data_IF_751494464174
#
_entry.id   IF_751494464174
#
_cell.length_a   1.000
_cell.length_b   1.000
_cell.length_c   1.000
_cell.angle_alpha   90.00
_cell.angle_beta   90.00
_cell.angle_gamma   90.00
#
_symmetry.space_group_name_H-M   'P 1'
#
loop_
_entity.id
_entity.type
_entity.pdbx_description
1 polymer ?
#
# COMPACT_ATOMS: atom_id res chain seq x y z
N UNK A 1 -0.93 -46.29 -41.58
CA UNK A 1 -0.48 -45.02 -40.90
C UNK A 1 0.44 -45.05 -39.86
N UNK A 2 1.48 -44.93 -40.04
CA UNK A 2 2.80 -44.96 -38.77
C UNK A 2 2.58 -43.65 -37.89
N UNK A 3 1.96 -44.79 -36.45
CA UNK A 3 2.20 -43.23 -35.24
C UNK A 3 3.34 -42.91 -34.46
N UNK A 4 3.56 -41.61 -34.28
CA UNK A 4 4.50 -40.85 -34.30
C UNK A 4 5.08 -41.60 -33.15
N UNK A 5 6.27 -41.81 -32.58
CA UNK A 5 6.78 -42.41 -31.01
C UNK A 5 7.25 -40.98 -30.62
N UNK A 6 6.78 -40.67 -29.28
CA UNK A 6 6.81 -39.60 -28.74
C UNK A 6 8.32 -39.84 -28.13
N UNK A 7 9.65 -39.29 -28.57
CA UNK A 7 10.57 -39.61 -28.02
C UNK A 7 10.55 -38.19 -26.67
N UNK A 8 10.56 -38.99 -25.43
CA UNK A 8 11.33 -38.53 -24.20
C UNK A 8 12.57 -37.52 -24.40
N UNK A 9 12.29 -36.81 -24.37
CA UNK A 9 13.76 -35.93 -23.83
C UNK A 9 14.30 -36.31 -22.55
N UNK A 10 15.49 -37.17 -23.29
CA UNK A 10 16.15 -38.06 -21.66
C UNK A 10 17.01 -37.12 -21.73
N UNK A 11 17.37 -36.71 -20.58
CA UNK A 11 18.34 -36.52 -19.80
C UNK A 11 19.68 -36.96 -19.68
N UNK A 12 20.93 -36.94 -20.58
CA UNK A 12 22.47 -37.38 -20.61
C UNK A 12 22.90 -38.30 -18.93
N UNK A 13 22.74 -39.63 -19.53
CA UNK A 13 23.34 -40.41 -18.13
C UNK A 13 24.41 -39.75 -17.65
N UNK A 14 24.40 -39.13 -16.97
CA UNK A 14 25.53 -38.40 -15.93
C UNK A 14 24.83 -37.99 -14.35
N UNK A 15 25.93 -37.93 -13.39
CA UNK A 15 25.55 -37.60 -12.24
C UNK A 15 25.28 -35.93 -12.10
N UNK A 16 23.98 -35.68 -11.48
CA UNK A 16 23.53 -34.28 -12.04
C UNK A 16 24.87 -33.30 -11.05
N UNK A 17 25.22 -32.34 -11.45
CA UNK A 17 26.06 -31.20 -11.84
C UNK A 17 25.57 -30.49 -10.32
N UNK A 18 26.28 -30.13 -9.74
CA UNK A 18 25.68 -29.06 -8.53
C UNK A 18 24.98 -27.78 -8.97
N UNK A 19 24.93 -27.35 -9.87
CA UNK A 19 24.16 -26.18 -10.86
C UNK A 19 22.94 -26.89 -11.01
N UNK A 20 22.93 -28.54 -11.44
CA UNK A 20 21.39 -28.79 -11.59
C UNK A 20 20.40 -29.15 -10.64
N UNK A 21 21.57 -29.54 -9.51
CA UNK A 21 21.46 -30.02 -8.51
C UNK A 21 20.58 -29.02 -7.35
N UNK A 22 21.03 -27.24 -7.57
CA UNK A 22 20.63 -26.01 -7.47
C UNK A 22 19.13 -25.69 -7.77
N UNK A 23 18.86 -25.80 -9.03
CA UNK A 23 17.63 -25.77 -10.29
C UNK A 23 16.72 -26.78 -9.34
N UNK A 24 17.07 -28.18 -8.86
CA UNK A 24 16.10 -28.64 -8.17
C UNK A 24 15.54 -28.61 -6.79
N UNK A 25 16.72 -28.37 -6.16
CA UNK A 25 16.24 -27.62 -4.85
C UNK A 25 15.72 -26.14 -4.63
N UNK A 26 15.64 -25.39 -5.70
CA UNK A 26 14.67 -24.15 -5.61
C UNK A 26 13.53 -24.35 -6.37
N UNK A 27 13.35 -25.10 -7.13
CA UNK A 27 11.75 -26.14 -7.88
C UNK A 27 11.09 -26.40 -6.66
N UNK A 28 11.69 -27.66 -5.74
CA UNK A 28 11.19 -28.07 -4.66
C UNK A 28 10.56 -27.01 -3.36
N UNK A 29 11.80 -26.02 -3.07
CA UNK A 29 11.14 -25.15 -2.17
C UNK A 29 9.49 -24.12 -2.72
N UNK A 30 10.35 -23.74 -3.92
CA UNK A 30 8.53 -23.35 -4.57
C UNK A 30 7.58 -24.29 -4.49
N UNK A 31 7.67 -25.80 -4.75
CA UNK A 31 6.42 -26.11 -4.40
C UNK A 31 5.89 -26.55 -3.00
N UNK A 32 7.21 -26.57 -2.43
CA UNK A 32 6.91 -26.55 -0.77
C UNK A 32 6.18 -25.53 0.01
N UNK A 33 6.96 -24.41 -0.95
CA UNK A 33 5.81 -22.90 -0.13
C UNK A 33 4.44 -22.77 -0.62
N UNK A 34 3.95 -23.34 -1.79
CA UNK A 34 2.95 -23.27 -3.09
C UNK A 34 2.18 -24.56 -1.79
N UNK A 35 2.47 -25.22 -1.45
CA UNK A 35 1.21 -26.58 -1.05
C UNK A 35 0.88 -26.19 0.63
N UNK A 36 1.67 -25.78 0.94
CA UNK A 36 2.51 -25.36 2.70
C UNK A 36 2.74 -24.00 3.20
N UNK A 37 1.66 -23.02 2.43
CA UNK A 37 1.99 -21.84 2.70
C UNK A 37 1.92 -21.84 4.40
N UNK A 38 3.30 -20.60 4.87
CA UNK A 38 3.49 -20.46 6.55
C UNK A 38 2.07 -19.54 6.53
N UNK A 39 1.21 -19.67 7.76
CA UNK A 39 0.46 -18.52 7.46
C UNK A 39 0.63 -17.37 7.84
N UNK A 40 0.11 -15.95 7.42
CA UNK A 40 0.11 -14.60 7.61
C UNK A 40 -0.52 -14.28 8.98
N UNK A 41 0.37 -14.04 9.52
CA UNK A 41 -1.23 -13.28 10.74
C UNK A 41 -0.69 -11.65 10.57
N UNK A 42 -2.05 -10.92 10.55
CA UNK A 42 -2.11 -9.40 10.61
C UNK A 42 -0.84 -8.79 11.60
N UNK A 43 -0.15 -7.80 11.42
CA UNK A 43 0.45 -7.09 12.42
C UNK A 43 1.92 -7.72 12.63
N UNK A 44 3.15 -8.81 11.86
CA UNK A 44 3.72 -9.31 11.97
C UNK A 44 4.91 -8.48 10.98
N UNK A 45 5.61 -7.58 10.83
CA UNK A 45 5.61 -6.75 9.53
C UNK A 45 6.63 -7.43 8.80
N UNK A 46 6.39 -8.71 8.59
CA UNK A 46 7.51 -9.60 7.33
C UNK A 46 6.98 -8.90 6.17
N UNK A 47 7.92 -9.55 5.93
CA UNK A 47 7.11 -9.89 4.18
C UNK A 47 5.98 -10.84 3.99
N UNK A 48 5.18 -10.41 2.95
CA UNK A 48 4.25 -11.46 2.85
C UNK A 48 4.43 -11.43 1.28
N UNK A 49 3.91 -13.20 1.00
CA UNK A 49 3.41 -13.34 -0.48
C UNK A 49 2.28 -12.97 -1.17
N UNK A 50 1.83 -11.95 -1.88
CA UNK A 50 1.08 -11.90 -2.00
C UNK A 50 0.37 -11.78 -3.98
N UNK A 51 -0.80 -12.14 -3.89
CA UNK A 51 -0.80 -13.02 -5.07
C UNK A 51 -0.91 -11.41 -6.16
N UNK A 52 -0.20 -11.59 -7.26
CA UNK A 52 -0.61 -10.12 -8.01
C UNK A 52 -0.33 -10.84 -9.83
N UNK A 53 -1.80 -11.51 -9.97
CA UNK A 53 -2.33 -12.03 -11.20
C UNK A 53 -1.49 -13.76 -10.85
N UNK A 54 -0.97 -14.30 -12.04
CA UNK A 54 -0.09 -15.76 -12.45
C UNK A 54 0.40 -15.57 -11.34
N UNK A 55 1.75 -14.31 -10.65
CA UNK A 55 2.82 -14.22 -10.26
C UNK A 55 2.53 -13.71 -8.36
N UNK A 56 3.66 -14.39 -7.58
CA UNK A 56 3.71 -14.07 -6.33
C UNK A 56 4.41 -12.98 -6.32
N UNK A 57 4.47 -11.97 -5.63
CA UNK A 57 5.03 -10.77 -5.25
C UNK A 57 5.67 -10.61 -3.89
N UNK A 58 6.54 -10.34 -3.56
CA UNK A 58 6.96 -10.25 -2.10
C UNK A 58 6.45 -8.52 -1.73
N UNK A 59 5.58 -8.75 -0.83
CA UNK A 59 5.29 -7.62 -0.78
C UNK A 59 5.84 -6.70 0.81
N UNK A 60 6.18 -5.86 1.46
CA UNK A 60 6.41 -5.11 2.62
C UNK A 60 4.89 -4.81 2.93
N UNK A 61 4.40 -5.18 4.35
CA UNK A 61 3.44 -4.13 5.06
C UNK A 61 3.26 -3.19 5.11
N UNK A 62 2.13 -2.29 4.97
CA UNK A 62 2.82 -0.89 6.02
C UNK A 62 2.34 -1.13 7.46
N UNK A 63 3.41 -0.84 7.94
CA UNK A 63 3.15 -1.01 9.60
C UNK A 63 2.22 0.36 10.06
N UNK A 64 0.89 -0.67 10.67
CA UNK A 64 -0.31 -0.23 11.13
C UNK A 64 -1.70 0.13 10.27
N UNK A 65 -1.35 -0.29 9.26
CA UNK A 65 -2.36 -0.63 8.27
C UNK A 65 -2.55 -1.91 7.75
N UNK A 66 -1.85 -2.55 8.33
CA UNK A 66 -1.68 -4.10 8.30
C UNK A 66 -2.18 -4.94 8.81
N UNK A 67 -3.31 -4.52 9.76
CA UNK A 67 -4.59 -5.06 10.31
C UNK A 67 -5.88 -5.42 9.97
N UNK A 68 -6.17 -4.90 9.19
CA UNK A 68 -7.69 -4.51 8.23
C UNK A 68 -8.25 -5.71 8.28
N UNK A 69 -9.27 -6.00 8.21
CA UNK A 69 -9.83 -7.45 7.91
C UNK A 69 -10.16 -7.92 6.54
N UNK A 70 -10.40 -7.14 5.54
CA UNK A 70 -10.46 -7.19 4.13
C UNK A 70 -9.58 -6.76 3.55
N UNK A 71 -8.95 -5.31 3.79
CA UNK A 71 -7.88 -4.89 3.39
C UNK A 71 -6.82 -3.98 3.97
N UNK A 72 -5.35 -4.26 3.64
CA UNK A 72 -4.17 -3.45 4.14
C UNK A 72 -3.47 -2.69 3.38
N UNK A 73 -2.69 -2.01 3.92
CA UNK A 73 -1.59 -1.34 3.03
C UNK A 73 -0.37 -2.04 3.31
N UNK A 74 0.36 -2.27 1.66
CA UNK A 74 1.16 -3.06 1.43
C UNK A 74 2.58 -1.92 0.24
N UNK A 75 3.65 -2.39 0.20
CA UNK A 75 4.52 -1.93 -0.78
C UNK A 75 5.63 -3.14 -1.36
N UNK A 76 5.04 -3.30 -2.97
CA UNK A 76 6.07 -3.97 -3.34
C UNK A 76 7.55 -4.43 -2.97
N UNK A 77 7.93 -4.94 -2.97
CA UNK A 77 9.44 -5.26 -2.76
C UNK A 77 10.40 -5.93 -3.80
N UNK A 78 11.28 -5.77 -4.54
CA UNK A 78 11.93 -6.77 -5.13
C UNK A 78 12.99 -7.83 -4.68
N UNK A 79 12.28 -9.36 -5.24
CA UNK A 79 12.66 -10.38 -4.35
C UNK A 79 14.03 -10.49 -3.93
N UNK A 80 15.39 -9.79 -4.51
CA UNK A 80 16.61 -9.70 -4.29
C UNK A 80 16.91 -8.89 -3.26
N UNK A 81 16.18 -7.74 -2.90
CA UNK A 81 16.35 -6.71 -1.97
C UNK A 81 16.04 -7.04 -0.88
N UNK A 82 17.69 -6.34 -0.13
CA UNK A 82 17.75 -6.53 1.67
C UNK A 82 16.20 -6.02 2.21
N UNK A 83 15.81 -5.16 2.12
CA UNK A 83 14.82 -4.18 2.25
C UNK A 83 14.09 -3.60 1.43
N UNK A 84 12.49 -3.25 1.77
CA UNK A 84 11.97 -2.32 1.06
C UNK A 84 12.70 -1.33 0.24
N UNK A 85 13.44 -0.76 0.37
CA UNK A 85 14.61 -0.11 -0.23
C UNK A 85 15.50 -0.59 -1.73
N UNK A 86 14.68 -0.47 -2.47
CA UNK A 86 14.99 0.35 -3.74
C UNK A 86 16.29 0.17 -4.36
N UNK A 87 17.71 0.49 -4.09
CA UNK A 87 18.20 0.60 -4.47
C UNK A 87 18.90 0.39 -5.92
N UNK A 88 19.13 -1.49 -5.91
CA UNK A 88 20.03 -1.99 -7.13
C UNK A 88 19.31 -2.56 -8.50
N UNK A 89 17.72 -2.40 -8.22
CA UNK A 89 17.02 -3.14 -9.58
C UNK A 89 15.75 -2.45 -9.13
N UNK A 90 15.08 -1.80 -8.16
CA UNK A 90 14.38 -1.12 -7.90
C UNK A 90 13.04 -0.38 -8.95
N UNK A 91 14.10 0.52 -9.42
CA UNK A 91 13.87 1.81 -10.39
C UNK A 91 13.46 0.88 -11.74
N UNK A 92 14.42 0.15 -12.40
CA UNK A 92 13.75 -0.71 -13.48
C UNK A 92 12.94 -1.43 -13.67
N UNK A 93 12.11 -2.60 -12.28
CA UNK A 93 11.20 -3.53 -12.75
C UNK A 93 9.99 -2.71 -12.05
N UNK A 94 9.63 -2.00 -11.32
CA UNK A 94 8.57 -0.92 -11.18
C UNK A 94 8.63 -0.71 -9.46
N UNK A 95 9.67 -1.37 -9.00
CA UNK A 95 8.76 -2.09 -7.19
C UNK A 95 9.12 -0.70 -6.58
N UNK A 96 9.34 0.47 -7.16
CA UNK A 96 9.92 1.58 -6.21
C UNK A 96 8.96 2.82 -6.02
N UNK A 97 8.72 3.09 -7.44
CA UNK A 97 7.63 4.15 -7.54
C UNK A 97 6.20 3.59 -6.92
N UNK A 98 5.63 3.31 -6.42
CA UNK A 98 4.34 2.67 -6.07
C UNK A 98 4.04 2.85 -4.26
N UNK A 99 4.94 3.17 -3.52
CA UNK A 99 4.35 3.43 -2.52
C UNK A 99 3.69 2.69 -1.69
N UNK A 100 3.08 2.97 -1.28
CA UNK A 100 1.87 1.78 0.12
C UNK A 100 0.64 1.59 -0.90
N UNK A 101 0.32 0.50 -0.71
CA UNK A 101 -0.96 -0.28 -1.95
C UNK A 101 -2.07 -0.48 -0.59
N UNK A 102 -3.15 -0.83 -0.80
CA UNK A 102 -4.25 -1.24 -0.33
C UNK A 102 -4.78 -2.73 -0.75
N UNK A 103 -3.73 -3.55 -0.19
CA UNK A 103 -4.05 -5.28 -0.91
C UNK A 103 -5.21 -5.48 0.41
N UNK A 104 -6.29 -6.96 -0.35
CA UNK A 104 -6.84 -7.42 0.20
C UNK A 104 -6.41 -8.12 1.12
N UNK A 105 -6.40 -8.86 2.09
CA UNK A 105 -6.35 -9.95 3.02
C UNK A 105 -6.24 -11.17 2.16
N UNK A 106 -7.24 -11.32 1.31
CA UNK A 106 -7.29 -12.15 0.68
C UNK A 106 -6.48 -13.12 -0.35
N UNK A 107 -5.64 -12.00 -1.13
CA UNK A 107 -4.68 -11.71 -1.63
C UNK A 107 -3.30 -12.50 -1.38
N UNK A 108 -3.06 -12.85 0.27
CA UNK A 108 -2.23 -13.12 1.10
C UNK A 108 -2.22 -14.34 1.26
N UNK A 109 -0.85 -14.83 0.25
CA UNK A 109 -1.06 -16.67 0.78
C UNK A 109 -0.39 -16.87 1.53
N UNK A 110 0.52 -16.07 2.66
CA UNK A 110 1.21 -16.18 3.55
C UNK A 110 2.48 -15.53 3.81
N UNK A 111 3.28 -16.17 4.72
CA UNK A 111 4.72 -15.25 4.74
C UNK A 111 5.58 -15.36 3.49
N UNK A 112 6.60 -14.26 3.00
CA UNK A 112 7.00 -14.35 1.70
C UNK A 112 8.40 -15.71 2.45
N UNK A 113 8.54 -16.30 1.59
CA UNK A 113 9.54 -17.34 1.93
C UNK A 113 10.14 -17.18 0.14
N UNK A 114 11.84 -17.67 0.43
CA UNK A 114 12.22 -17.77 -0.96
C UNK A 114 12.02 -18.89 -1.62
N UNK A 115 10.98 -19.67 -1.16
CA UNK A 115 10.30 -20.63 -2.47
C UNK A 115 9.48 -19.67 -3.88
N UNK A 116 9.32 -18.91 -3.10
CA UNK A 116 8.11 -17.70 -4.05
C UNK A 116 8.89 -17.17 -4.73
N UNK A 117 10.21 -16.73 -4.21
CA UNK A 117 11.17 -16.06 -5.63
C UNK A 117 10.80 -16.20 -7.12
N UNK A 118 10.78 -17.70 -7.20
CA UNK A 118 10.85 -17.96 -8.78
C UNK A 118 9.33 -18.12 -9.66
N UNK A 119 8.66 -17.47 -8.76
CA UNK A 119 7.29 -17.06 -9.02
C UNK A 119 6.79 -15.55 -9.28
N UNK A 120 7.66 -14.60 -9.27
CA UNK A 120 7.86 -13.06 -8.97
C UNK A 120 8.03 -13.00 -10.75
N UNK A 121 7.25 -11.63 -10.47
CA UNK A 121 7.81 -11.17 -11.96
C UNK A 121 9.44 -10.54 -12.32
N UNK A 122 10.01 -10.41 -11.99
CA UNK A 122 11.24 -10.46 -11.23
C UNK A 122 11.98 -11.40 -12.20
N UNK A 123 11.63 -13.02 -11.62
CA UNK A 123 12.36 -14.05 -11.60
C UNK A 123 12.07 -14.56 -13.34
N UNK A 124 11.01 -14.08 -13.66
CA UNK A 124 10.58 -13.90 -15.38
C UNK A 124 11.28 -13.54 -16.27
N UNK A 125 12.05 -12.15 -15.44
CA UNK A 125 12.51 -11.23 -16.16
C UNK A 125 11.66 -10.24 -16.68
N UNK A 126 10.57 -10.04 -15.91
CA UNK A 126 9.45 -9.26 -16.41
C UNK A 126 8.97 -7.94 -15.02
N UNK A 127 9.06 -6.68 -15.96
CA UNK A 127 8.84 -5.46 -15.12
C UNK A 127 7.57 -6.29 -14.09
N UNK A 128 7.15 -5.31 -12.77
CA UNK A 128 5.82 -5.49 -12.43
C UNK A 128 4.89 -4.82 -12.86
N UNK A 129 3.79 -5.74 -13.83
CA UNK A 129 2.33 -4.82 -14.38
C UNK A 129 2.33 -3.70 -14.02
N UNK A 130 1.91 -2.49 -14.73
CA UNK A 130 1.69 -0.95 -14.24
C UNK A 130 0.21 -0.91 -13.31
N UNK A 131 -0.58 -2.07 -13.51
CA UNK A 131 -1.55 -1.92 -12.20
C UNK A 131 -1.09 -3.52 -11.82
N UNK A 132 -1.40 -3.36 -10.38
CA UNK A 132 -0.70 -4.79 -9.82
C UNK A 132 -2.03 -5.68 -8.74
N UNK A 133 -3.83 -5.07 -9.04
CA UNK A 133 -4.63 -5.33 -7.97
C UNK A 133 -4.56 -4.70 -7.14
N UNK A 134 -3.75 -3.57 -6.80
CA UNK A 134 -3.86 -3.14 -5.26
C UNK A 134 -4.18 -1.68 -5.74
N UNK A 135 -4.94 -0.99 -4.53
CA UNK A 135 -4.70 1.05 -4.61
C UNK A 135 -4.00 1.84 -3.74
N UNK A 136 -3.75 2.78 -3.88
CA UNK A 136 -2.85 3.68 -2.91
C UNK A 136 -3.18 3.61 -1.84
N UNK A 137 -2.58 3.45 -0.40
CA UNK A 137 -3.03 3.39 0.84
C UNK A 137 -3.38 4.65 1.75
N UNK A 138 -3.52 6.12 1.41
CA UNK A 138 -3.21 6.98 1.94
C UNK A 138 -3.73 7.71 3.25
N UNK A 139 -3.26 8.76 3.70
CA UNK A 139 -4.07 9.79 4.79
C UNK A 139 -4.73 10.59 3.97
N UNK A 140 -5.82 11.53 5.14
CA UNK A 140 -6.28 12.64 4.99
C UNK A 140 -6.75 13.44 6.16
N UNK A 141 -7.13 14.64 5.87
CA UNK A 141 -7.45 15.96 7.41
C UNK A 141 -8.82 16.33 7.33
N UNK A 142 -9.36 16.44 8.28
CA UNK A 142 -11.08 17.15 8.45
C UNK A 142 -10.69 18.31 8.92
N UNK A 143 -11.08 19.42 8.92
CA UNK A 143 -11.31 20.33 9.52
C UNK A 143 -12.85 20.28 9.92
N UNK A 144 -13.01 19.99 10.93
CA UNK A 144 -14.39 20.25 11.75
C UNK A 144 -15.19 21.52 12.45
N UNK A 145 -16.56 21.66 11.91
CA UNK A 145 -16.81 22.80 13.04
C UNK A 145 -17.67 21.80 14.12
N UNK A 146 -17.70 22.05 15.52
CA UNK A 146 -18.47 21.84 16.56
C UNK A 146 -19.22 22.14 17.73
N UNK A 147 -20.61 22.25 17.43
CA UNK A 147 -21.12 23.42 18.57
C UNK A 147 -20.82 23.22 20.15
N UNK A 148 -20.29 24.29 20.73
CA UNK A 148 -19.90 24.38 22.07
C UNK A 148 -20.41 23.48 23.22
N UNK A 149 -22.19 23.58 23.18
CA UNK A 149 -22.60 22.86 23.61
C UNK A 149 -22.29 20.84 24.43
N UNK A 150 -21.02 21.12 23.73
CA UNK A 150 -21.00 19.47 24.20
C UNK A 150 -21.74 18.41 23.76
N UNK A 151 -22.53 18.97 22.60
CA UNK A 151 -23.57 17.70 21.44
C UNK A 151 -22.59 17.34 20.68
N UNK A 152 -22.99 16.17 20.16
CA UNK A 152 -22.04 15.40 18.98
C UNK A 152 -22.27 16.31 17.54
N UNK A 153 -23.44 17.00 17.42
CA UNK A 153 -23.77 18.18 16.22
C UNK A 153 -22.74 18.79 15.63
N UNK A 154 -22.27 18.88 14.33
CA UNK A 154 -21.46 19.35 13.82
C UNK A 154 -21.08 18.74 12.79
N UNK A 155 -20.58 19.72 11.91
CA UNK A 155 -20.11 19.51 10.57
C UNK A 155 -18.43 19.42 10.14
N UNK A 156 -18.84 19.43 8.89
CA UNK A 156 -16.91 18.88 8.51
C UNK A 156 -16.75 20.07 7.77
N UNK A 157 -16.31 20.78 7.56
CA UNK A 157 -15.89 22.06 6.84
C UNK A 157 -14.94 21.71 5.68
N UNK A 158 -13.71 21.70 6.07
CA UNK A 158 -12.80 20.67 5.20
C UNK A 158 -12.75 19.52 5.17
N UNK A 159 -12.10 19.03 4.10
CA UNK A 159 -11.20 17.26 4.27
C UNK A 159 -10.21 17.31 3.80
N UNK A 160 -9.20 17.14 3.59
CA UNK A 160 -8.06 16.89 2.76
C UNK A 160 -6.95 15.99 2.54
N UNK A 161 -6.61 14.87 1.43
CA UNK A 161 -6.46 14.42 0.94
C UNK A 161 -6.72 13.64 -0.29
N UNK A 162 -6.28 12.66 -0.56
CA UNK A 162 -5.35 11.37 -0.06
C UNK A 162 -3.85 12.02 0.23
N UNK A 163 -2.87 12.17 1.06
CA UNK A 163 -1.69 12.28 1.37
C UNK A 163 -1.20 10.81 0.73
N UNK A 164 -0.31 11.03 -0.78
CA UNK A 164 0.39 9.93 -0.81
C UNK A 164 1.75 9.49 -0.02
N UNK A 165 2.05 10.68 1.02
CA UNK A 165 2.96 10.53 1.87
C UNK A 165 3.06 11.36 2.46
N UNK A 166 2.89 10.76 4.16
CA UNK A 166 2.82 11.23 5.57
C UNK A 166 3.12 12.50 5.47
N UNK A 167 4.62 12.77 5.00
CA UNK A 167 5.38 13.67 5.11
C UNK A 167 4.39 15.24 5.02
N UNK A 168 3.58 14.94 3.54
CA UNK A 168 3.30 16.33 2.96
C UNK A 168 2.16 16.21 4.15
N UNK A 169 1.51 15.07 4.48
CA UNK A 169 0.37 14.93 5.61
C UNK A 169 0.34 16.14 6.73
N UNK A 170 1.44 15.22 7.35
CA UNK A 170 1.62 16.25 8.49
C UNK A 170 2.26 17.45 8.40
N UNK A 171 2.92 18.18 7.22
CA UNK A 171 3.13 19.63 7.16
C UNK A 171 2.05 20.23 6.96
N UNK A 172 1.24 20.19 6.33
CA UNK A 172 0.10 21.06 6.17
C UNK A 172 -1.17 20.71 7.23
N UNK A 173 -0.94 19.56 8.12
CA UNK A 173 -1.77 19.84 9.30
C UNK A 173 -1.48 20.68 10.59
N UNK A 174 0.01 21.03 10.54
CA UNK A 174 0.47 21.97 11.25
C UNK A 174 -0.13 23.53 11.09
N UNK A 175 0.36 23.62 9.75
CA UNK A 175 -0.21 25.02 8.52
C UNK A 175 -1.73 25.10 9.48
N UNK A 176 -2.09 23.83 8.97
CA UNK A 176 -4.05 24.59 9.63
C UNK A 176 -3.80 24.85 10.98
N UNK A 177 -3.48 24.21 11.77
CA UNK A 177 -3.80 24.31 13.49
C UNK A 177 -3.27 25.73 13.61
N UNK A 178 -2.18 26.11 13.23
CA UNK A 178 -1.46 27.43 13.11
C UNK A 178 -2.55 28.37 12.82
N UNK A 179 -3.18 28.27 11.39
CA UNK A 179 -4.29 29.00 10.86
C UNK A 179 -5.17 29.13 11.80
N UNK A 180 -5.51 28.13 12.54
CA UNK A 180 -6.62 28.41 13.35
C UNK A 180 -6.42 28.96 15.09
N UNK A 181 -5.44 29.55 15.06
CA UNK A 181 -4.83 29.45 16.81
C UNK A 181 -5.80 30.80 16.98
N UNK A 182 -6.31 30.62 17.79
CA UNK A 182 -7.10 32.28 18.22
C UNK A 182 -8.34 32.49 17.36
N UNK A 183 -8.26 31.81 16.46
CA UNK A 183 -9.22 32.10 15.67
C UNK A 183 -10.22 30.95 15.77
N UNK A 184 -10.36 29.88 16.63
CA UNK A 184 -10.88 28.73 16.95
C UNK A 184 -12.96 28.82 17.33
N UNK A 185 -13.23 30.05 17.67
CA UNK A 185 -14.42 30.23 18.20
C UNK A 185 -14.56 31.97 17.43
N UNK A 186 -14.31 32.04 16.43
CA UNK A 186 -14.82 32.94 15.80
C UNK A 186 -14.41 32.95 14.11
N UNK A 187 -13.85 32.03 13.66
CA UNK A 187 -14.82 31.10 12.35
C UNK A 187 -15.99 30.72 11.81
N UNK A 188 -16.18 30.69 12.98
CA UNK A 188 -17.79 29.97 12.09
C UNK A 188 -18.58 30.06 13.65
N UNK A 189 -19.77 31.44 13.82
CA UNK A 189 -20.45 31.24 15.39
C UNK A 189 -21.11 30.49 15.62
N UNK A 190 -20.94 30.21 16.86
CA UNK A 190 -21.63 29.08 17.78
C UNK A 190 -21.06 27.52 17.64
N UNK A 191 -19.89 27.86 16.75
CA UNK A 191 -19.06 26.49 16.44
C UNK A 191 -17.61 26.72 17.33
N UNK A 192 -17.07 25.39 17.23
CA UNK A 192 -15.60 25.65 17.32
C UNK A 192 -14.88 24.89 16.13
N UNK A 193 -14.54 25.99 15.82
CA UNK A 193 -13.46 24.95 14.48
C UNK A 193 -12.73 24.06 14.75
N UNK A 194 -12.25 22.75 14.30
CA UNK A 194 -10.50 21.98 14.47
C UNK A 194 -10.13 21.35 13.59
N UNK A 195 -8.87 21.03 13.33
CA UNK A 195 -8.48 20.33 12.12
C UNK A 195 -8.20 18.87 13.00
N UNK A 196 -8.56 17.55 11.97
CA UNK A 196 -8.39 16.41 12.67
C UNK A 196 -7.62 15.37 11.64
N UNK A 197 -6.78 14.58 11.75
CA UNK A 197 -6.43 13.85 11.03
C UNK A 197 -7.05 12.43 11.05
N UNK A 198 -7.26 11.56 9.84
CA UNK A 198 -7.75 10.20 9.89
C UNK A 198 -7.10 9.19 9.03
N UNK A 199 -7.17 8.42 8.80
CA UNK A 199 -6.70 7.13 7.65
C UNK A 199 -8.05 7.88 6.43
N UNK A 200 -6.82 7.59 5.44
CA UNK A 200 -8.04 7.42 4.04
C UNK A 200 -8.92 6.85 4.30
N UNK A 201 -10.24 6.04 4.51
CA UNK A 201 -11.00 4.92 4.27
C UNK A 201 -10.93 5.37 2.34
N UNK A 202 -10.56 4.54 1.70
CA UNK A 202 -10.64 5.18 0.51
C UNK A 202 -12.41 5.54 -0.50
N UNK A 203 -13.23 4.63 0.27
CA UNK A 203 -14.63 4.78 0.48
C UNK A 203 -15.14 6.32 0.93
N UNK A 204 -14.35 6.99 1.20
CA UNK A 204 -15.02 8.77 1.86
C UNK A 204 -14.36 9.46 0.45
N UNK A 205 -13.44 9.50 -0.35
CA UNK A 205 -12.47 10.44 -0.93
C UNK A 205 -13.14 11.77 -1.51
N UNK A 206 -14.46 11.42 -1.68
CA UNK A 206 -15.11 12.76 -2.20
C UNK A 206 -15.44 13.39 -2.17
N UNK A 207 -15.23 13.80 -0.51
CA UNK A 207 -15.25 14.60 0.70
C UNK A 207 -14.41 15.41 1.05
N UNK A 208 -13.08 15.03 0.46
CA UNK A 208 -12.28 15.22 0.35
C UNK A 208 -11.45 16.21 -0.63
N UNK A 209 -11.00 17.53 -0.28
CA UNK A 209 -9.97 18.55 -1.29
C UNK A 209 -8.27 18.20 -1.38
N UNK A 210 -7.57 18.38 -2.22
CA UNK A 210 -6.28 17.95 -2.41
C UNK A 210 -5.37 19.04 -1.84
N UNK A 211 -4.36 18.37 -1.33
CA UNK A 211 -3.93 19.08 -0.38
C UNK A 211 -2.41 19.50 -1.10
N UNK A 212 -1.75 19.28 -2.15
CA UNK A 212 -0.97 19.24 -3.09
C UNK A 212 -1.24 20.78 -4.05
N UNK A 213 -2.38 21.14 -4.47
CA UNK A 213 -2.38 22.12 -5.26
C UNK A 213 -2.87 22.95 -4.77
N UNK A 214 -3.35 23.15 -3.70
CA UNK A 214 -3.73 24.60 -3.03
C UNK A 214 -3.29 24.68 -1.63
N UNK A 215 -2.70 25.85 -1.20
CA UNK A 215 -2.15 26.47 -0.17
C UNK A 215 -3.38 26.18 0.72
N UNK A 216 -2.99 25.15 1.58
CA UNK A 216 -4.21 24.76 2.76
C UNK A 216 -4.94 25.48 3.98
N UNK A 217 -3.90 26.53 4.00
CA UNK A 217 -4.37 27.87 4.88
C UNK A 217 -5.66 28.33 4.20
N UNK A 218 -5.15 28.61 2.78
CA UNK A 218 -5.83 29.31 1.94
C UNK A 218 -7.79 28.46 1.72
N UNK A 219 -7.14 27.31 1.55
CA UNK A 219 -8.52 26.26 1.48
C UNK A 219 -9.53 26.63 2.66
N UNK A 220 -8.93 26.67 3.93
CA UNK A 220 -9.72 26.72 4.96
C UNK A 220 -10.72 28.07 4.92
N UNK A 221 -10.23 28.66 4.63
CA UNK A 221 -10.00 30.58 4.43
C UNK A 221 -11.55 30.63 3.36
N UNK A 222 -11.49 29.50 2.45
CA UNK A 222 -12.38 29.75 1.71
C UNK A 222 -13.62 28.73 1.95
N UNK A 223 -13.18 27.79 2.79
CA UNK A 223 -14.11 27.04 3.32
C UNK A 223 -15.32 27.76 4.71
N UNK A 224 -14.47 28.91 5.25
CA UNK A 224 -15.36 29.90 6.04
C UNK A 224 -15.94 30.23 5.82
N UNK A 225 -15.89 30.96 4.58
CA UNK A 225 -16.20 32.17 4.29
C UNK A 225 -17.82 31.90 3.28
N UNK A 226 -17.60 30.45 2.78
CA UNK A 226 -18.64 29.85 2.14
C UNK A 226 -19.82 29.43 3.48
N UNK A 227 -19.84 29.51 5.03
CA UNK A 227 -20.79 28.96 5.87
C UNK A 227 -20.62 30.56 6.18
N UNK A 228 -19.86 31.80 6.20
CA UNK A 228 -20.74 33.01 6.71
C UNK A 228 -21.61 34.11 5.74
N UNK A 229 -21.79 33.31 4.77
CA UNK A 229 -22.76 34.01 3.57
C UNK A 229 -23.93 33.65 3.69
#
# INVERSE_FOLDING_TARGET
MKRPLFRRCGHAPGTLTPEDQAVVDQFRAMLTALRTPQPWTPGGAQDIAVRVGPFVERAHTRPGDDHGPDMIAVALVHPDAPHAGAYLHGRQLGYTNRGWLRCETTAILGFWQPGYAMLTHAAASLPLPDGVGMDPAHYALYIEARKRDGSRDGFTLLRLGPYTQTRHAQRDYDRLTAALDGRETTLVPGFRVSARYAPFDVSDHQLFDDPYEADVVALLDVAVAGVSA
#
